data_IF_805234545902
#
_entry.id   IF_805234545902
#
_cell.length_a   1.000
_cell.length_b   1.000
_cell.length_c   1.000
_cell.angle_alpha   90.00
_cell.angle_beta   90.00
_cell.angle_gamma   90.00
#
_symmetry.space_group_name_H-M   'P 1'
#
loop_
_entity.id
_entity.type
_entity.pdbx_description
1 polymer ?
#
# COMPACT_ATOMS: atom_id res chain seq x y z
N UNK A 1 -11.34 1.53 9.88
CA UNK A 1 -10.03 0.37 9.46
C UNK A 1 -9.53 -0.26 8.55
N UNK A 2 -9.21 -0.64 8.06
CA UNK A 2 -8.77 -1.82 7.11
C UNK A 2 -8.41 -3.20 7.77
N UNK A 3 -9.35 -3.79 7.73
CA UNK A 3 -9.42 -4.99 8.50
C UNK A 3 -8.48 -6.24 7.67
N UNK A 4 -6.86 -6.68 8.05
CA UNK A 4 -6.53 -7.94 7.55
C UNK A 4 -7.41 -8.74 7.85
N UNK A 5 -7.66 -10.09 6.67
CA UNK A 5 -7.57 -10.93 7.89
C UNK A 5 -6.78 -11.82 8.72
N UNK A 6 -7.21 -12.41 9.79
CA UNK A 6 -6.37 -13.01 11.00
C UNK A 6 -5.47 -12.10 11.37
N UNK A 7 -5.75 -11.10 11.86
CA UNK A 7 -4.37 -10.08 12.10
C UNK A 7 -3.80 -10.78 13.30
N UNK A 8 -2.40 -10.99 13.01
CA UNK A 8 -1.85 -11.59 14.25
C UNK A 8 -0.75 -10.64 14.15
N UNK A 9 -0.09 -9.10 14.22
CA UNK A 9 0.46 -8.21 14.47
C UNK A 9 -0.45 -6.83 14.73
N UNK A 10 0.66 -5.86 15.23
CA UNK A 10 0.06 -4.58 15.69
C UNK A 10 1.03 -3.63 14.45
N UNK A 11 0.29 -3.20 13.23
CA UNK A 11 1.20 -2.57 12.33
C UNK A 11 0.97 -0.84 12.30
N UNK A 12 1.53 -0.09 11.58
CA UNK A 12 1.13 0.88 11.45
C UNK A 12 -0.01 0.87 10.09
N UNK A 13 -0.35 0.33 9.03
CA UNK A 13 -1.63 0.65 8.24
C UNK A 13 -1.31 1.53 7.10
N UNK A 14 -0.32 2.62 7.71
CA UNK A 14 0.44 3.69 6.30
C UNK A 14 1.98 4.04 6.68
N UNK A 15 2.71 2.67 6.52
CA UNK A 15 4.20 2.74 5.86
C UNK A 15 4.29 3.30 4.86
N UNK A 16 4.42 4.77 4.64
CA UNK A 16 4.45 5.97 3.53
C UNK A 16 5.41 6.50 3.36
N UNK A 17 5.87 6.71 1.74
CA UNK A 17 7.39 8.35 1.78
C UNK A 17 6.53 9.44 2.43
N UNK A 18 5.37 9.88 2.59
CA UNK A 18 5.16 11.12 3.46
C UNK A 18 4.64 10.82 5.00
N UNK A 19 4.77 10.06 5.58
CA UNK A 19 5.16 9.25 7.00
C UNK A 19 6.33 9.24 7.55
N UNK A 20 7.58 9.17 6.50
CA UNK A 20 9.15 8.39 6.65
C UNK A 20 10.11 9.52 6.47
N UNK A 21 10.12 9.74 8.06
CA UNK A 21 11.32 11.16 8.39
C UNK A 21 13.21 10.44 8.03
N UNK A 22 13.73 11.26 7.26
CA UNK A 22 15.05 10.81 6.75
C UNK A 22 15.59 11.89 8.01
N UNK A 23 16.97 11.37 8.24
CA UNK A 23 18.07 12.33 9.02
C UNK A 23 19.09 11.26 10.16
N UNK A 24 19.94 11.41 11.20
CA UNK A 24 20.65 11.06 11.95
C UNK A 24 20.17 9.61 12.21
N UNK A 25 18.53 9.63 12.59
CA UNK A 25 17.68 8.29 12.55
C UNK A 25 16.48 8.56 11.65
N UNK A 26 16.32 6.93 11.32
CA UNK A 26 15.25 7.29 10.12
C UNK A 26 13.70 6.60 11.59
N UNK A 27 12.63 7.46 10.92
CA UNK A 27 11.35 7.52 12.17
C UNK A 27 10.42 7.33 11.25
N UNK A 28 9.45 6.59 11.80
CA UNK A 28 7.97 7.00 11.23
C UNK A 28 7.26 7.53 12.08
N UNK A 29 6.41 8.33 11.65
CA UNK A 29 5.32 9.47 12.16
C UNK A 29 3.66 8.88 11.58
N UNK A 30 2.80 10.01 12.17
CA UNK A 30 1.28 9.60 11.90
C UNK A 30 0.96 7.95 12.45
N UNK A 31 0.82 7.96 13.24
CA UNK A 31 0.42 6.41 13.89
C UNK A 31 -1.14 6.54 14.36
N UNK A 32 -2.14 7.25 13.78
CA UNK A 32 -3.28 7.16 13.98
C UNK A 32 -3.80 6.20 13.80
N UNK A 33 -3.14 5.78 12.37
CA UNK A 33 -4.38 4.31 11.69
C UNK A 33 -3.32 3.19 12.32
N UNK A 34 -2.81 2.88 13.57
CA UNK A 34 -2.06 1.51 13.87
C UNK A 34 -3.23 0.61 14.53
N UNK A 35 -3.03 -0.44 14.40
CA UNK A 35 -4.07 -1.21 14.73
C UNK A 35 -3.62 -2.80 14.38
N UNK A 36 -4.74 -3.84 14.77
CA UNK A 36 -4.13 -5.32 14.48
C UNK A 36 -4.11 -5.35 13.10
N UNK A 37 -3.07 -5.93 12.02
CA UNK A 37 -3.34 -6.40 10.77
C UNK A 37 -1.91 -7.33 10.60
N UNK A 38 -2.11 -7.68 9.69
CA UNK A 38 -0.57 -8.75 9.18
C UNK A 38 0.73 -8.31 8.50
N UNK A 39 1.86 -8.76 8.69
CA UNK A 39 3.08 -8.80 7.86
C UNK A 39 2.71 -8.52 6.27
N UNK A 40 1.81 -9.16 5.58
CA UNK A 40 1.60 -9.13 4.17
C UNK A 40 0.94 -7.82 3.97
N UNK A 41 -0.63 -7.40 5.00
CA UNK A 41 -0.79 -6.63 4.73
C UNK A 41 0.19 -4.96 4.75
N UNK A 42 0.23 -4.81 5.81
CA UNK A 42 1.14 -3.72 6.03
C UNK A 42 2.44 -3.34 4.92
N UNK A 43 3.29 -4.45 4.39
CA UNK A 43 4.04 -4.95 3.24
C UNK A 43 3.57 -4.14 2.00
N UNK A 44 2.56 -5.04 1.69
CA UNK A 44 2.27 -4.67 0.51
C UNK A 44 1.45 -2.92 0.10
N UNK A 45 1.11 -2.11 1.54
CA UNK A 45 0.57 -0.96 1.53
C UNK A 45 2.34 0.01 1.03
N UNK A 46 3.30 -0.10 1.91
CA UNK A 46 4.37 0.17 2.40
C UNK A 46 5.47 -0.15 0.64
N UNK A 47 5.28 -1.35 0.42
CA UNK A 47 5.59 -1.89 -1.24
C UNK A 47 4.81 -1.31 -2.60
N UNK A 48 3.60 -0.67 -2.29
CA UNK A 48 2.96 0.19 -3.67
C UNK A 48 3.10 1.25 -2.91
N UNK A 49 3.54 2.22 -2.25
CA UNK A 49 3.61 3.66 -1.84
C UNK A 49 4.92 3.58 -1.77
N UNK A 50 6.21 3.17 -1.57
CA UNK A 50 7.63 3.07 -2.35
C UNK A 50 7.78 2.83 -3.17
N UNK A 51 7.30 2.04 -3.89
CA UNK A 51 7.30 1.54 -5.32
C UNK A 51 6.90 2.15 -6.58
N UNK A 52 6.01 3.36 -5.76
CA UNK A 52 5.39 4.51 -6.54
C UNK A 52 4.30 3.15 -7.61
N UNK A 53 3.57 2.68 -7.43
CA UNK A 53 2.51 1.97 -7.98
C UNK A 53 1.34 2.50 -8.37
N UNK A 54 1.39 3.10 -9.38
CA UNK A 54 0.59 4.18 -9.75
C UNK A 54 0.40 4.88 -11.15
N UNK A 55 -1.03 5.26 -11.59
CA UNK A 55 -1.04 5.08 -13.04
C UNK A 55 -0.30 6.64 -13.61
N UNK A 56 0.78 5.95 -14.72
CA UNK A 56 1.28 7.19 -15.27
C UNK A 56 2.85 6.82 -14.93
N UNK A 57 3.23 6.03 -13.89
CA UNK A 57 4.53 5.17 -13.44
C UNK A 57 4.72 3.90 -14.85
N UNK A 58 6.24 4.12 -15.65
CA UNK A 58 6.32 3.21 -16.41
C UNK A 58 6.82 2.15 -15.67
N UNK A 59 6.09 0.46 -16.10
CA UNK A 59 6.17 -0.65 -15.60
C UNK A 59 7.64 -1.29 -14.92
N UNK A 60 8.53 -1.12 -15.68
CA UNK A 60 9.57 -1.92 -15.36
C UNK A 60 10.43 -0.81 -14.36
N UNK A 61 10.39 0.55 -14.48
CA UNK A 61 11.27 1.48 -13.64
C UNK A 61 10.29 1.12 -12.02
N UNK A 62 8.99 0.92 -12.11
CA UNK A 62 8.05 0.70 -11.07
C UNK A 62 8.70 -0.39 -10.50
N UNK A 63 8.82 -1.58 -11.51
CA UNK A 63 9.36 -2.69 -10.49
C UNK A 63 10.51 -2.32 -10.11
N UNK A 64 11.27 -2.22 -10.89
CA UNK A 64 12.65 -2.02 -9.97
C UNK A 64 12.63 -1.54 -8.63
N UNK A 65 11.56 -0.59 -8.49
CA UNK A 65 11.59 0.16 -6.93
C UNK A 65 10.70 -1.21 -6.10
N UNK A 66 9.68 -1.82 -6.67
CA UNK A 66 9.17 -2.79 -6.02
C UNK A 66 9.95 -3.64 -5.66
N UNK A 67 10.44 -3.89 -6.39
CA UNK A 67 12.04 -5.19 -5.79
C UNK A 67 12.83 -4.78 -5.21
N UNK A 68 13.41 -3.25 -5.13
CA UNK A 68 14.32 -2.87 -4.09
C UNK A 68 13.89 -2.34 -2.86
N UNK A 69 12.41 -2.32 -2.50
CA UNK A 69 11.73 -2.56 -1.08
C UNK A 69 11.14 -3.35 -0.82
N UNK A 70 11.18 -4.20 -1.86
CA UNK A 70 10.70 -6.36 -1.23
C UNK A 70 12.02 -6.82 -0.61
N UNK A 71 12.80 -6.48 -1.30
CA UNK A 71 14.56 -7.28 -0.96
C UNK A 71 15.06 -6.84 -0.02
N UNK A 72 14.69 -4.70 0.19
CA UNK A 72 15.31 -4.25 1.60
C UNK A 72 14.21 -4.99 2.90
N UNK A 73 13.01 -6.02 2.81
CA UNK A 73 12.55 -5.87 3.45
C UNK A 73 12.99 -6.58 4.18
N UNK A 74 13.33 -8.05 3.28
CA UNK A 74 14.15 -9.59 3.28
C UNK A 74 12.48 -10.18 3.69
N UNK A 75 11.59 -10.62 3.52
CA UNK A 75 10.34 -11.22 3.58
C UNK A 75 10.96 -12.83 2.91
N UNK A 76 10.46 -13.90 3.47
CA UNK A 76 10.39 -15.12 3.03
C UNK A 76 9.59 -15.18 2.10
N UNK A 77 9.82 -16.53 1.22
CA UNK A 77 9.14 -16.94 -0.07
C UNK A 77 7.82 -17.09 -0.18
N UNK A 78 7.42 -17.39 1.01
CA UNK A 78 5.84 -17.23 0.98
C UNK A 78 5.27 -15.85 1.29
N UNK A 79 5.64 -15.69 1.95
CA UNK A 79 5.39 -13.96 1.94
C UNK A 79 5.80 -13.37 0.66
N UNK A 80 6.88 -13.15 0.12
CA UNK A 80 7.09 -12.71 -1.08
C UNK A 80 6.25 -12.87 -2.26
N UNK A 81 6.01 -14.45 -2.32
CA UNK A 81 5.17 -14.92 -3.56
C UNK A 81 3.87 -14.44 -3.32
N UNK A 82 3.41 -14.20 -1.87
CA UNK A 82 1.83 -13.33 -1.41
C UNK A 82 1.73 -11.91 -1.97
N UNK A 83 3.24 -11.08 -2.36
CA UNK A 83 2.78 -9.56 -2.13
C UNK A 83 1.51 -9.17 -3.52
N UNK A 84 2.19 -9.94 -4.90
CA UNK A 84 1.69 -9.91 -5.81
C UNK A 84 -0.07 -9.31 -5.76
N UNK A 85 -0.51 -10.46 -5.49
CA UNK A 85 -2.20 -10.26 -5.01
C UNK A 85 -2.50 -9.42 -3.72
N UNK A 86 -1.86 -9.49 -2.84
CA UNK A 86 -1.80 -8.57 -1.54
C UNK A 86 -2.03 -7.11 -2.11
N UNK A 87 -0.93 -6.86 -2.93
CA UNK A 87 -1.03 -5.33 -3.61
C UNK A 87 -2.19 -4.95 -4.18
N UNK A 88 -2.82 -5.74 -4.64
CA UNK A 88 -4.27 -4.94 -5.70
C UNK A 88 -5.25 -5.19 -4.66
N UNK A 89 -5.17 -6.12 -3.68
CA UNK A 89 -6.18 -6.29 -2.75
C UNK A 89 -5.82 -5.22 -1.72
N UNK A 90 -4.72 -4.38 -1.12
CA UNK A 90 -4.95 -3.24 -0.30
C UNK A 90 -5.20 -2.25 -0.89
N UNK A 91 -4.97 -2.09 -2.29
CA UNK A 91 -5.13 -0.70 -2.93
C UNK A 91 -6.31 -0.23 -3.16
N UNK A 92 -7.38 -1.60 -3.74
CA UNK A 92 -8.53 -1.63 -3.42
C UNK A 92 -9.48 -1.97 -2.41
N UNK A 93 -9.12 -1.77 -1.30
CA UNK A 93 -9.37 -1.63 0.32
C UNK A 93 -9.13 -0.25 0.24
N UNK A 94 -7.91 0.60 0.16
CA UNK A 94 -7.64 1.67 0.23
C UNK A 94 -8.80 3.11 -0.57
N UNK A 95 -9.10 2.83 -1.27
CA UNK A 95 -10.32 3.18 -2.39
C UNK A 95 -11.70 2.96 -2.14
N UNK A 96 -11.68 1.28 -1.41
CA UNK A 96 -13.39 1.22 -0.41
C UNK A 96 -13.41 2.12 1.13
N UNK A 97 -12.07 2.33 1.36
CA UNK A 97 -12.27 2.97 3.04
C UNK A 97 -12.28 4.18 2.31
N UNK A 98 -12.64 5.32 1.61
CA UNK A 98 -12.35 6.35 1.52
C UNK A 98 -13.92 6.96 0.76
N UNK A 99 -14.06 5.53 -0.24
CA UNK A 99 -15.26 5.66 -0.77
C UNK A 99 -16.59 5.77 0.39
N UNK A 100 -16.40 4.60 1.19
CA UNK A 100 -17.61 4.25 2.11
C UNK A 100 -17.52 5.55 3.46
N UNK A 101 -16.28 6.63 4.08
CA UNK A 101 -15.79 7.53 4.28
C UNK A 101 -16.68 8.41 3.76
N UNK A 102 -16.90 8.96 2.25
CA UNK A 102 -17.42 9.76 1.53
C UNK A 102 -18.96 9.54 1.91
N UNK A 103 -19.55 8.34 1.58
CA UNK A 103 -20.53 8.09 1.43
C UNK A 103 -21.34 8.13 3.12
N UNK A 104 -20.76 8.05 4.01
CA UNK A 104 -21.23 8.36 5.56
C UNK A 104 -20.64 9.33 6.47
N UNK A 105 -20.42 10.07 5.45
CA UNK A 105 -19.67 11.70 5.94
C UNK A 105 -18.73 11.31 6.87
N UNK A 106 -18.01 10.50 7.30
CA UNK A 106 -16.75 10.32 8.27
C UNK A 106 -15.37 11.06 7.54
N UNK A 107 -15.39 12.19 8.40
CA UNK A 107 -14.49 13.09 7.89
C UNK A 107 -12.71 12.51 9.06
N UNK A 108 -11.83 13.18 8.11
CA UNK A 108 -11.20 13.42 7.42
C UNK A 108 -11.51 12.80 5.75
N UNK A 109 -11.48 11.39 5.93
CA UNK A 109 -11.35 10.69 4.87
C UNK A 109 -12.44 11.28 3.41
N UNK A 110 -13.77 11.59 4.45
CA UNK A 110 -15.00 11.89 2.91
C UNK A 110 -14.44 12.63 2.32
N UNK A 111 -13.89 14.08 2.91
CA UNK A 111 -13.22 14.78 1.93
C UNK A 111 -12.09 14.36 1.32
N UNK A 112 -10.91 14.08 1.78
CA UNK A 112 -10.07 13.57 0.81
C UNK A 112 -10.57 12.85 -0.39
N UNK A 113 -11.36 11.69 0.01
CA UNK A 113 -11.99 11.26 -1.34
C UNK A 113 -12.59 11.98 -2.50
N UNK A 114 -12.78 13.01 -2.30
CA UNK A 114 -13.24 14.12 -3.68
C UNK A 114 -12.37 15.13 -3.96
N UNK A 115 -11.04 15.41 -2.84
CA UNK A 115 -10.07 15.99 -3.31
C UNK A 115 -9.05 15.57 -4.24
N UNK A 116 -9.34 14.59 -4.60
CA UNK A 116 -8.26 13.81 -5.96
C UNK A 116 -8.11 12.56 -5.06
N UNK A 117 -8.05 12.02 -3.71
CA UNK A 117 -7.64 11.01 -3.22
C UNK A 117 -8.48 9.93 -3.93
N UNK A 118 -9.77 9.20 -4.30
CA UNK A 118 -10.52 9.02 -4.80
C UNK A 118 -10.24 8.17 -6.12
N UNK A 119 -9.81 9.14 -6.82
CA UNK A 119 -9.33 8.89 -8.32
C UNK A 119 -7.93 8.65 -7.94
N UNK A 120 -7.01 8.88 -7.33
CA UNK A 120 -5.75 8.30 -7.39
C UNK A 120 -5.63 6.99 -6.60
N UNK A 121 -6.47 6.39 -5.49
CA UNK A 121 -6.38 5.25 -5.26
C UNK A 121 -7.55 4.11 -5.90
N UNK A 122 -8.13 4.84 -6.68
CA UNK A 122 -8.88 4.01 -7.91
C UNK A 122 -8.04 3.52 -9.20
N UNK A 123 -7.34 4.65 -9.44
CA UNK A 123 -6.47 4.52 -10.97
C UNK A 123 -5.40 3.86 -10.21
N UNK A 124 -4.55 3.76 -8.90
CA UNK A 124 -3.55 3.02 -8.21
C UNK A 124 -4.07 1.49 -8.29
N UNK A 125 -4.98 1.25 -8.00
CA UNK A 125 -5.83 0.04 -7.73
C UNK A 125 -5.94 -0.68 -8.71
N UNK A 126 -6.51 -0.14 -10.13
CA UNK A 126 -6.53 -0.78 -11.34
C UNK A 126 -5.03 -0.77 -12.26
N UNK A 127 -3.77 0.29 -12.06
CA UNK A 127 -3.12 -0.09 -12.47
C UNK A 127 -2.06 -1.25 -11.62
N UNK A 128 -2.00 -1.86 -10.70
CA UNK A 128 -1.91 -2.52 -10.07
C UNK A 128 -2.22 -3.87 -10.68
N UNK A 129 -3.25 -3.96 -10.49
CA UNK A 129 -3.86 -5.18 -11.12
C UNK A 129 -4.05 -5.32 -12.80
N UNK A 130 -3.78 -4.61 -13.41
CA UNK A 130 -3.72 -4.44 -14.84
C UNK A 130 -2.31 -5.58 -14.77
N UNK A 131 -1.02 -4.74 -13.96
CA UNK A 131 0.56 -4.96 -14.06
C UNK A 131 0.74 -6.03 -13.26
N UNK A 132 -0.37 -7.10 -12.93
CA UNK A 132 -0.19 -8.01 -11.68
C UNK A 132 1.16 -9.03 -12.41
N UNK A 133 1.27 -9.15 -13.19
CA UNK A 133 2.38 -10.55 -14.02
C UNK A 133 3.44 -9.57 -13.78
N UNK A 134 3.92 -8.59 -14.33
CA UNK A 134 5.10 -7.90 -13.67
C UNK A 134 5.43 -8.06 -12.83
N UNK A 135 4.83 -7.51 -11.67
CA UNK A 135 4.95 -7.72 -10.20
C UNK A 135 5.15 -8.99 -9.83
N UNK A 136 4.79 -10.22 -10.17
CA UNK A 136 5.33 -11.69 -10.43
C UNK A 136 6.67 -11.65 -10.15
N UNK A 137 6.76 -11.36 -12.04
CA UNK A 137 7.71 -11.70 -12.33
C UNK A 137 9.61 -10.71 -11.87
N UNK A 138 8.78 -9.31 -11.64
CA UNK A 138 9.63 -8.78 -10.74
C UNK A 138 10.30 -9.08 -8.82
N UNK A 139 9.31 -9.96 -8.25
CA UNK A 139 9.61 -10.61 -7.13
C UNK A 139 9.63 -11.86 -6.94
N UNK A 140 10.32 -12.45 -8.37
CA UNK A 140 10.94 -14.08 -8.30
C UNK A 140 12.11 -13.83 -8.36
#
# INVERSE_FOLDING_TARGET
MLPAENPNLMCHNDLAPWNFIMGERWVFIDWDAAGPSTRLWDLAYAAQSFGMLFEGQPVPEAAARLRAVVDGYGPDGILRDALPEALGKRTAAMHGLLKSAHETGVQPWADMYVNGHGAHWHSAADYVVRNQDAWKQALT
#
